data_IF_451461890422
#
_entry.id   IF_451461890422
#
_cell.length_a   1.000
_cell.length_b   1.000
_cell.length_c   1.000
_cell.angle_alpha   90.00
_cell.angle_beta   90.00
_cell.angle_gamma   90.00
#
_symmetry.space_group_name_H-M   'P 1'
#
loop_
_entity.id
_entity.type
_entity.pdbx_description
1 polymer ?
#
# COMPACT_ATOMS: atom_id res chain seq x y z
N UNK A 1 12.97 28.17 -19.27
CA UNK A 1 12.98 26.82 -18.46
C UNK A 1 13.90 25.74 -19.68
N UNK A 2 14.97 25.73 -19.49
CA UNK A 2 16.12 24.42 -20.35
C UNK A 2 15.39 23.04 -20.24
N UNK A 3 14.66 22.52 -20.92
CA UNK A 3 14.26 21.83 -20.67
C UNK A 3 15.19 20.51 -21.01
N UNK A 4 15.87 19.63 -20.64
CA UNK A 4 16.85 18.76 -20.49
C UNK A 4 16.02 17.97 -20.64
N UNK A 5 17.46 16.37 -21.75
CA UNK A 5 17.03 15.55 -22.12
C UNK A 5 17.05 14.33 -21.32
N UNK A 6 15.82 13.66 -21.19
CA UNK A 6 15.77 12.09 -20.80
C UNK A 6 17.60 11.41 -20.11
N UNK A 7 17.55 11.35 -19.06
CA UNK A 7 18.91 10.44 -18.79
C UNK A 7 19.35 9.34 -19.72
N UNK A 8 20.39 9.24 -19.92
CA UNK A 8 21.01 7.80 -20.70
C UNK A 8 19.89 6.75 -20.23
N UNK A 9 19.54 5.91 -21.20
CA UNK A 9 18.78 4.62 -21.41
C UNK A 9 19.56 3.67 -20.76
N UNK A 10 19.21 2.93 -19.77
CA UNK A 10 20.16 1.64 -19.14
C UNK A 10 19.93 0.12 -19.53
N UNK A 11 20.19 -0.55 -20.08
CA UNK A 11 20.39 -2.14 -20.27
C UNK A 11 20.49 -2.54 -18.85
N UNK A 12 20.92 -2.17 -17.86
CA UNK A 12 20.88 -2.78 -16.52
C UNK A 12 19.82 -3.40 -15.97
N UNK A 13 19.85 -4.41 -15.02
CA UNK A 13 18.82 -4.94 -14.07
C UNK A 13 17.48 -5.23 -14.86
N UNK A 14 16.47 -4.23 -14.42
CA UNK A 14 14.98 -4.68 -15.08
C UNK A 14 14.64 -3.68 -16.19
N UNK A 15 15.14 -4.19 -17.35
CA UNK A 15 15.17 -3.59 -18.72
C UNK A 15 13.81 -3.37 -19.37
N UNK A 16 13.09 -3.37 -18.48
CA UNK A 16 11.41 -3.55 -19.15
C UNK A 16 11.08 -2.22 -18.26
N UNK A 17 11.32 -2.06 -17.09
CA UNK A 17 10.85 -1.00 -16.33
C UNK A 17 11.91 0.43 -16.42
N UNK A 18 12.97 0.15 -17.18
CA UNK A 18 13.71 1.04 -17.43
C UNK A 18 13.01 1.55 -18.94
N UNK A 19 12.78 0.48 -20.09
CA UNK A 19 12.34 1.09 -21.00
C UNK A 19 10.96 2.00 -21.38
N UNK A 20 9.76 1.40 -19.99
CA UNK A 20 8.55 2.02 -19.72
C UNK A 20 8.91 3.27 -19.15
N UNK A 21 10.00 3.04 -17.97
CA UNK A 21 10.32 5.18 -17.42
C UNK A 21 10.95 5.57 -19.17
N UNK A 22 12.34 5.55 -19.50
CA UNK A 22 12.66 5.96 -20.88
C UNK A 22 11.59 6.64 -21.66
N UNK A 23 10.43 5.43 -22.11
CA UNK A 23 9.66 6.03 -23.46
C UNK A 23 8.67 7.23 -22.93
N UNK A 24 8.81 6.77 -21.02
CA UNK A 24 7.80 8.23 -20.61
C UNK A 24 8.24 9.47 -20.64
N UNK A 25 9.20 9.35 -19.84
CA UNK A 25 10.09 10.68 -20.22
C UNK A 25 10.66 11.64 -21.60
N UNK A 26 11.01 10.20 -22.29
CA UNK A 26 10.92 10.80 -23.79
C UNK A 26 9.87 11.36 -24.62
N UNK A 27 8.22 11.19 -24.23
CA UNK A 27 7.34 11.50 -24.59
C UNK A 27 6.78 12.90 -23.64
N UNK A 28 7.41 12.90 -22.61
CA UNK A 28 7.50 14.28 -22.17
C UNK A 28 8.40 15.28 -22.84
N UNK A 29 9.84 14.75 -22.96
CA UNK A 29 10.56 15.30 -23.69
C UNK A 29 10.25 16.24 -24.80
N UNK A 30 9.52 15.12 -25.86
CA UNK A 30 9.00 15.66 -27.56
C UNK A 30 8.11 16.82 -27.01
N UNK A 31 6.93 16.36 -26.28
CA UNK A 31 6.17 17.46 -26.04
C UNK A 31 6.75 18.64 -25.53
N UNK A 32 7.53 19.16 -24.70
CA UNK A 32 7.78 19.90 -24.35
C UNK A 32 8.51 21.02 -24.41
N UNK A 33 8.91 20.39 -25.79
CA UNK A 33 10.06 20.38 -26.67
C UNK A 33 9.96 21.29 -27.92
N UNK A 34 8.60 21.41 -27.95
CA UNK A 34 7.55 21.20 -29.43
C UNK A 34 8.01 20.57 -30.60
N UNK A 35 8.62 19.78 -30.13
CA UNK A 35 9.12 18.23 -31.24
C UNK A 35 8.13 17.59 -31.78
N UNK A 36 7.30 17.38 -31.03
CA UNK A 36 5.73 16.94 -31.13
C UNK A 36 5.47 16.76 -32.93
N UNK A 37 5.71 17.96 -33.43
CA UNK A 37 5.21 18.34 -34.58
C UNK A 37 6.38 17.86 -35.83
N UNK A 38 7.85 17.70 -35.45
CA UNK A 38 8.86 16.96 -36.35
C UNK A 38 8.26 15.63 -36.97
N UNK A 39 8.92 15.37 -37.85
CA UNK A 39 8.73 14.17 -39.07
C UNK A 39 8.95 13.15 -37.93
N UNK A 40 8.34 11.92 -38.61
CA UNK A 40 8.61 10.80 -37.87
C UNK A 40 10.20 9.91 -38.22
N UNK A 41 10.89 10.56 -39.39
CA UNK A 41 12.33 10.16 -39.21
C UNK A 41 12.86 11.12 -38.32
N UNK A 42 12.30 12.42 -37.93
CA UNK A 42 13.63 13.35 -36.76
C UNK A 42 13.30 13.14 -35.52
N UNK A 43 11.93 12.23 -35.10
CA UNK A 43 11.77 11.39 -34.26
C UNK A 43 12.40 10.38 -34.11
N UNK A 44 12.51 9.14 -34.69
CA UNK A 44 13.47 8.03 -34.41
C UNK A 44 14.76 8.35 -34.31
N UNK A 45 14.95 9.79 -34.98
CA UNK A 45 16.46 9.96 -34.95
C UNK A 45 16.86 10.29 -33.67
N UNK A 46 16.40 11.37 -33.01
CA UNK A 46 16.02 11.69 -32.20
C UNK A 46 15.86 10.53 -30.56
N UNK A 47 15.34 9.65 -30.94
CA UNK A 47 14.88 8.14 -30.12
C UNK A 47 16.11 7.54 -29.64
N UNK A 48 16.72 7.27 -30.84
CA UNK A 48 18.08 6.65 -31.39
C UNK A 48 18.90 7.10 -30.35
N UNK A 49 19.55 8.66 -30.90
CA UNK A 49 20.45 9.24 -30.29
C UNK A 49 20.73 9.16 -28.90
N UNK A 50 19.13 9.30 -28.42
CA UNK A 50 18.80 9.47 -26.38
C UNK A 50 18.90 8.38 -25.86
N UNK A 51 18.70 7.19 -26.94
CA UNK A 51 18.61 5.55 -26.47
C UNK A 51 20.43 5.05 -26.32
N UNK A 52 21.35 5.59 -27.00
CA UNK A 52 22.81 5.46 -27.23
C UNK A 52 22.86 3.99 -28.06
N UNK A 53 24.10 4.00 -28.17
CA UNK A 53 24.97 2.86 -29.22
C UNK A 53 24.37 1.64 -29.27
N UNK A 54 24.20 1.02 -27.52
CA UNK A 54 23.56 -1.08 -27.32
C UNK A 54 22.06 -0.23 -27.86
N UNK A 55 21.13 0.26 -27.77
CA UNK A 55 20.07 0.59 -28.06
C UNK A 55 19.73 0.78 -30.05
N UNK A 56 21.21 1.11 -30.29
CA UNK A 56 21.46 1.63 -31.98
C UNK A 56 21.22 0.09 -32.22
N UNK A 57 22.47 -0.83 -32.17
CA UNK A 57 22.48 -2.14 -32.38
C UNK A 57 21.20 -3.07 -32.13
N UNK A 58 20.55 -3.27 -31.46
CA UNK A 58 18.95 -3.59 -31.38
C UNK A 58 18.07 -3.00 -31.99
N UNK A 59 18.05 -1.59 -32.64
CA UNK A 59 17.17 -1.25 -33.79
C UNK A 59 17.47 -1.94 -34.82
N UNK A 60 18.91 -1.94 -35.09
CA UNK A 60 19.41 -2.96 -36.55
C UNK A 60 19.03 -3.81 -36.88
N UNK A 61 19.05 -4.63 -35.56
CA UNK A 61 18.36 -5.83 -36.02
C UNK A 61 16.91 -6.02 -36.11
N UNK A 62 16.12 -4.99 -35.81
CA UNK A 62 14.79 -5.09 -36.17
C UNK A 62 14.56 -5.48 -37.86
N UNK A 63 13.68 -5.91 -38.26
CA UNK A 63 13.05 -6.76 -39.53
C UNK A 63 12.00 -5.43 -39.80
N UNK A 64 12.93 -4.30 -40.20
CA UNK A 64 11.44 -3.54 -40.40
C UNK A 64 11.39 -2.77 -41.99
N UNK A 65 10.80 -2.85 -42.57
CA UNK A 65 10.65 -2.68 -44.20
C UNK A 65 11.13 -1.23 -43.93
N UNK A 66 12.18 -0.47 -45.34
CA UNK A 66 12.24 0.62 -45.02
C UNK A 66 11.76 1.85 -44.87
N UNK A 67 10.51 1.89 -45.72
CA UNK A 67 9.40 2.95 -45.46
C UNK A 67 8.82 2.89 -43.21
N UNK A 68 8.71 1.63 -43.29
CA UNK A 68 8.66 1.60 -41.04
C UNK A 68 10.02 1.98 -40.60
N UNK A 69 10.92 2.04 -40.91
CA UNK A 69 12.23 2.67 -40.48
C UNK A 69 12.12 4.16 -39.68
N UNK A 70 10.88 4.84 -40.57
CA UNK A 70 10.65 6.01 -40.27
C UNK A 70 9.72 6.63 -39.55
N UNK A 71 8.62 5.53 -39.02
CA UNK A 71 7.60 5.29 -38.80
C UNK A 71 8.01 5.24 -37.15
N UNK A 72 7.48 6.58 -36.41
CA UNK A 72 7.52 6.28 -34.64
C UNK A 72 7.32 5.55 -34.34
N UNK A 73 6.15 5.64 -34.60
CA UNK A 73 5.01 4.56 -33.80
C UNK A 73 5.43 2.99 -33.77
N UNK A 74 6.11 2.64 -35.53
CA UNK A 74 6.30 0.93 -35.30
C UNK A 74 7.62 1.21 -34.76
N UNK A 75 8.36 1.79 -35.15
CA UNK A 75 9.88 2.08 -34.21
C UNK A 75 9.98 1.65 -32.86
N UNK A 76 8.33 2.51 -32.01
CA UNK A 76 8.84 2.28 -30.63
C UNK A 76 7.61 1.11 -30.05
N UNK A 77 7.19 0.17 -31.24
CA UNK A 77 6.31 -0.87 -31.28
C UNK A 77 7.41 -2.28 -31.01
N UNK A 78 8.62 -1.98 -31.64
CA UNK A 78 9.81 -3.10 -31.75
C UNK A 78 10.28 -2.99 -30.92
N UNK A 79 10.44 -2.06 -30.11
CA UNK A 79 11.42 -1.81 -29.03
C UNK A 79 10.27 -2.45 -27.54
N UNK A 80 9.39 -1.35 -27.46
CA UNK A 80 8.04 -2.37 -26.89
C UNK A 80 8.23 -3.67 -26.79
N UNK A 81 8.10 -4.46 -27.98
CA UNK A 81 8.38 -5.97 -28.07
C UNK A 81 9.52 -6.56 -27.66
N UNK A 82 10.56 -5.92 -28.07
CA UNK A 82 12.15 -5.91 -27.43
C UNK A 82 12.34 -6.37 -25.96
N UNK A 83 11.76 -5.40 -25.22
CA UNK A 83 12.22 -5.54 -23.99
C UNK A 83 11.08 -5.60 -23.10
N UNK A 84 10.17 -6.49 -24.05
CA UNK A 84 8.45 -6.96 -23.24
C UNK A 84 9.06 -8.17 -22.53
N UNK A 85 9.38 -8.04 -21.11
CA UNK A 85 9.37 -9.24 -20.02
C UNK A 85 8.61 -10.77 -21.24
N UNK A 86 9.84 -11.51 -21.06
CA UNK A 86 8.94 -12.56 -21.32
C UNK A 86 7.57 -13.33 -20.40
N UNK A 87 6.54 -12.88 -20.17
CA UNK A 87 5.59 -12.86 -19.06
C UNK A 87 5.59 -14.66 -19.00
N UNK A 88 5.84 -14.47 -17.78
CA UNK A 88 5.36 -16.38 -17.56
C UNK A 88 3.95 -15.93 -16.31
N UNK A 89 2.91 -16.42 -17.15
CA UNK A 89 1.29 -16.39 -16.86
C UNK A 89 1.62 -17.26 -15.79
N UNK A 90 2.29 -18.38 -15.77
CA UNK A 90 1.85 -19.77 -15.15
C UNK A 90 2.31 -19.00 -13.48
N UNK A 91 3.61 -18.58 -13.82
CA UNK A 91 4.06 -17.75 -12.56
C UNK A 91 3.97 -16.69 -11.81
N UNK A 92 2.97 -15.92 -12.52
CA UNK A 92 2.51 -14.55 -12.22
C UNK A 92 0.87 -15.20 -11.10
N UNK A 93 0.27 -16.41 -11.90
CA UNK A 93 -0.64 -16.99 -11.16
C UNK A 93 -0.37 -18.05 -10.23
N UNK A 94 0.78 -18.27 -9.94
CA UNK A 94 0.87 -18.85 -8.94
C UNK A 94 1.15 -18.05 -7.71
N UNK A 95 2.20 -16.95 -8.19
CA UNK A 95 1.98 -15.80 -7.16
C UNK A 95 0.96 -15.04 -6.48
N UNK A 96 -0.53 -14.82 -7.60
CA UNK A 96 -1.71 -14.17 -7.12
C UNK A 96 -2.45 -15.31 -5.76
N UNK A 97 -2.88 -16.64 -5.77
CA UNK A 97 -2.92 -17.52 -5.77
C UNK A 97 -2.38 -18.20 -4.78
N UNK A 98 -1.25 -17.64 -4.45
CA UNK A 98 -0.35 -17.84 -3.14
C UNK A 98 -0.44 -16.48 -2.35
N UNK A 99 -1.45 -15.24 -2.72
CA UNK A 99 -1.48 -14.21 -2.07
C UNK A 99 -2.38 -14.00 -0.59
N UNK A 100 -2.01 -13.74 0.46
CA UNK A 100 -2.64 -13.88 1.47
C UNK A 100 -2.02 -12.41 2.73
N UNK A 101 -3.75 -12.44 3.18
CA UNK A 101 -3.24 -10.85 3.95
C UNK A 101 -2.18 -11.07 4.60
N UNK A 102 -1.08 -9.86 5.21
CA UNK A 102 -0.29 -9.85 6.05
C UNK A 102 -0.69 -9.62 7.33
N UNK A 103 0.03 -10.49 9.13
CA UNK A 103 -0.27 -9.78 9.84
C UNK A 103 0.27 -8.24 9.85
N UNK A 104 -1.50 -7.44 10.51
CA UNK A 104 -1.24 -6.17 10.57
C UNK A 104 -1.33 -5.20 8.77
N UNK A 105 -1.58 -5.67 7.92
CA UNK A 105 -1.62 -5.36 7.02
C UNK A 105 -2.67 -4.75 7.03
N UNK A 106 -2.42 -2.88 6.08
CA UNK A 106 -4.29 -2.38 6.62
C UNK A 106 -4.90 -3.37 4.80
N UNK A 107 -6.24 -3.45 5.52
CA UNK A 107 -7.69 -4.16 3.83
C UNK A 107 -6.57 -3.50 2.44
N UNK A 108 -6.96 -1.51 2.44
CA UNK A 108 -6.82 -1.35 1.59
C UNK A 108 -4.80 -1.44 0.75
N UNK A 109 -3.84 -2.29 1.16
CA UNK A 109 -2.85 -2.72 0.68
C UNK A 109 -2.73 -3.56 0.43
N UNK A 110 -3.97 -4.72 1.57
CA UNK A 110 -3.86 -6.15 0.51
C UNK A 110 -4.48 -6.38 -1.02
N UNK A 111 -5.56 -5.22 -0.77
CA UNK A 111 -6.64 -5.17 -1.76
C UNK A 111 -5.86 -4.72 -3.39
N UNK A 112 -5.00 -3.38 -2.72
CA UNK A 112 -3.88 -2.99 -3.94
C UNK A 112 -3.33 -3.96 -4.45
N UNK A 113 -2.57 -4.91 -3.95
CA UNK A 113 -1.91 -6.28 -3.80
C UNK A 113 -2.36 -7.52 -4.87
N UNK A 114 -3.54 -7.71 -4.35
CA UNK A 114 -4.47 -8.26 -5.39
C UNK A 114 -4.41 -7.91 -6.46
N UNK A 115 -4.63 -6.98 -6.63
CA UNK A 115 -5.32 -5.87 -7.79
C UNK A 115 -4.26 -5.89 -8.40
N UNK A 116 -3.08 -5.62 -8.66
CA UNK A 116 -1.50 -5.34 -8.84
C UNK A 116 -0.85 -6.89 -9.73
N UNK A 117 -1.57 -7.91 -9.00
CA UNK A 117 -0.90 -9.42 -9.51
C UNK A 117 -2.25 -9.55 -10.44
N UNK A 118 -3.15 -9.40 -10.24
CA UNK A 118 -4.63 -9.67 -11.37
C UNK A 118 -4.27 -9.17 -12.92
N UNK A 119 -3.39 -7.97 -12.87
CA UNK A 119 -3.28 -7.12 -13.74
C UNK A 119 -2.11 -8.07 -14.60
N UNK A 120 -0.88 -8.92 -14.64
CA UNK A 120 -0.42 -9.58 -15.08
C UNK A 120 -0.45 -11.12 -15.17
N UNK A 121 -1.49 -11.39 -14.94
CA UNK A 121 -2.02 -12.77 -14.59
C UNK A 121 -2.85 -13.44 -16.15
N UNK A 122 -3.54 -12.40 -16.60
CA UNK A 122 -4.31 -12.65 -17.91
C UNK A 122 -5.40 -13.44 -17.61
N UNK A 123 -5.88 -12.78 -17.17
CA UNK A 123 -7.17 -13.21 -16.51
C UNK A 123 -8.38 -12.82 -17.37
N UNK A 124 -8.35 -11.96 -18.23
CA UNK A 124 -9.57 -11.37 -19.08
C UNK A 124 -10.75 -10.78 -18.14
N UNK A 125 -11.84 -11.29 -18.53
CA UNK A 125 -13.30 -11.00 -18.00
C UNK A 125 -13.40 -11.34 -16.52
N UNK A 126 -12.34 -12.36 -16.33
CA UNK A 126 -12.62 -12.96 -15.03
C UNK A 126 -11.60 -12.69 -13.50
N UNK A 127 -11.11 -11.35 -14.30
CA UNK A 127 -10.21 -10.77 -13.36
C UNK A 127 -10.80 -9.90 -12.09
N UNK A 128 -12.35 -9.24 -11.93
CA UNK A 128 -12.88 -8.72 -10.88
C UNK A 128 -12.81 -10.19 -9.31
N UNK A 129 -13.46 -11.36 -10.27
CA UNK A 129 -14.22 -12.08 -9.86
C UNK A 129 -13.06 -12.68 -9.42
N UNK A 130 -12.30 -13.26 -9.54
CA UNK A 130 -11.00 -14.23 -9.34
C UNK A 130 -10.12 -13.20 -8.03
N UNK A 131 -10.10 -11.90 -8.25
CA UNK A 131 -9.59 -10.55 -6.98
C UNK A 131 -10.82 -10.91 -5.80
N UNK A 132 -11.84 -10.95 -6.09
CA UNK A 132 -13.02 -11.26 -5.09
C UNK A 132 -12.51 -12.54 -4.25
N UNK A 133 -12.69 -13.83 -4.94
CA UNK A 133 -12.48 -15.23 -4.69
C UNK A 133 -11.16 -14.68 -3.47
N UNK A 134 -9.86 -14.49 -4.53
CA UNK A 134 -8.55 -14.41 -3.12
C UNK A 134 -8.68 -13.42 -2.55
N UNK A 135 -9.36 -12.32 -2.46
CA UNK A 135 -10.00 -11.50 -1.22
C UNK A 135 -10.35 -12.42 0.32
N UNK A 136 -11.68 -13.17 -0.23
CA UNK A 136 -12.22 -14.20 0.51
C UNK A 136 -11.31 -14.77 0.99
N UNK A 137 -10.65 -15.72 0.67
CA UNK A 137 -9.80 -16.41 0.37
C UNK A 137 -8.59 -16.34 1.35
N UNK A 138 -7.97 -14.98 1.58
CA UNK A 138 -6.83 -14.67 1.88
C UNK A 138 -6.99 -13.89 2.46
N UNK A 139 -8.14 -13.23 2.98
CA UNK A 139 -8.71 -12.16 4.44
C UNK A 139 -8.01 -13.19 6.20
N UNK A 140 -7.25 -12.08 6.70
CA UNK A 140 -7.08 -12.70 7.97
C UNK A 140 -8.34 -12.90 9.12
N UNK A 141 -9.52 -11.76 8.91
CA UNK A 141 -10.25 -11.96 9.78
C UNK A 141 -11.24 -12.72 9.36
N UNK A 142 -11.16 -14.14 10.02
CA UNK A 142 -12.07 -14.84 9.99
C UNK A 142 -13.57 -14.55 9.91
N UNK A 143 -13.98 -13.47 11.03
CA UNK A 143 -15.21 -13.41 10.88
C UNK A 143 -15.89 -11.99 9.82
N UNK A 144 -15.37 -11.44 9.27
CA UNK A 144 -15.19 -11.19 7.81
C UNK A 144 -15.67 -11.83 6.92
N UNK A 145 -14.64 -13.08 6.55
CA UNK A 145 -14.36 -14.19 5.74
C UNK A 145 -15.85 -14.92 5.76
N UNK A 146 -16.79 -15.66 6.95
CA UNK A 146 -18.37 -16.15 7.36
C UNK A 146 -19.03 -15.21 6.60
N UNK A 147 -18.86 -13.59 6.85
CA UNK A 147 -20.21 -12.65 6.61
C UNK A 147 -19.81 -12.82 5.30
N UNK A 148 -18.53 -12.60 4.76
CA UNK A 148 -18.91 -12.08 3.25
C UNK A 148 -19.46 -13.65 1.99
N UNK A 149 -18.90 -14.57 2.93
CA UNK A 149 -19.61 -15.97 2.47
C UNK A 149 -21.39 -16.20 2.41
N UNK A 150 -22.02 -15.66 3.13
CA UNK A 150 -23.32 -15.48 3.28
C UNK A 150 -23.70 -15.28 2.25
N UNK A 151 -23.13 -14.22 1.58
CA UNK A 151 -24.06 -13.51 0.43
C UNK A 151 -23.42 -14.12 -1.01
N UNK A 152 -24.74 -14.41 -1.79
CA UNK A 152 -24.70 -15.10 -3.05
C UNK A 152 -24.90 -14.70 -4.00
N UNK A 153 -24.76 -13.79 -4.05
CA UNK A 153 -24.62 -12.88 -5.38
C UNK A 153 -23.23 -11.42 -5.35
N UNK A 154 -22.55 -11.89 -4.05
CA UNK A 154 -21.05 -10.70 -3.46
C UNK A 154 -20.64 -10.66 -4.82
N UNK A 155 -20.36 -8.92 -4.87
CA UNK A 155 -19.29 -7.73 -6.13
C UNK A 155 -18.57 -7.84 -5.09
N UNK A 156 -16.84 -7.62 -6.14
CA UNK A 156 -15.90 -6.98 -5.54
C UNK A 156 -15.87 -6.12 -4.56
N UNK A 157 -16.79 -4.87 -5.17
CA UNK A 157 -16.88 -3.66 -4.04
C UNK A 157 -17.63 -3.75 -3.16
N UNK A 158 -18.50 -4.75 -3.14
CA UNK A 158 -19.29 -4.64 -1.62
C UNK A 158 -18.35 -5.37 -0.97
N UNK A 159 -17.72 -6.28 -1.35
CA UNK A 159 -16.87 -7.05 -0.33
C UNK A 159 -16.21 -6.42 -0.12
N UNK A 160 -15.52 -5.49 -0.44
CA UNK A 160 -14.29 -4.07 -0.17
C UNK A 160 -14.67 -3.52 0.92
N UNK A 161 -15.56 -2.82 0.77
CA UNK A 161 -16.68 -2.11 1.39
C UNK A 161 -17.01 -2.57 2.86
N UNK A 162 -17.48 -3.54 2.56
CA UNK A 162 -18.16 -4.39 4.41
C UNK A 162 -16.06 -5.12 4.96
N UNK A 163 -15.23 -5.16 3.85
CA UNK A 163 -14.28 -5.28 4.92
C UNK A 163 -13.38 -4.30 5.47
N UNK A 164 -13.95 -2.47 4.91
CA UNK A 164 -13.41 -1.45 5.20
C UNK A 164 -14.26 -1.37 6.53
N UNK A 165 -15.62 -1.22 6.42
CA UNK A 165 -16.73 -1.53 7.51
C UNK A 165 -16.36 -1.90 8.52
N UNK A 166 -15.63 -3.15 8.76
CA UNK A 166 -15.16 -3.90 9.63
C UNK A 166 -13.95 -3.40 10.45
N UNK A 167 -12.92 -3.21 9.03
CA UNK A 167 -11.60 -2.31 9.84
C UNK A 167 -12.01 -1.16 10.48
N UNK A 168 -12.92 -0.50 10.40
CA UNK A 168 -13.14 0.80 11.22
C UNK A 168 -14.20 0.69 12.85
N UNK A 169 -14.63 -0.54 12.07
CA UNK A 169 -15.44 -0.60 13.32
C UNK A 169 -15.04 -1.09 14.50
N UNK A 170 -13.70 -2.45 14.16
CA UNK A 170 -12.68 -2.56 14.57
C UNK A 170 -12.20 -1.52 15.82
N UNK A 171 -11.67 -0.05 14.85
CA UNK A 171 -10.69 0.74 15.56
C UNK A 171 -11.58 1.56 16.56
N UNK A 172 -12.79 1.87 16.46
CA UNK A 172 -13.62 2.73 17.20
C UNK A 172 -14.02 2.07 18.72
N UNK A 173 -14.32 0.40 18.11
CA UNK A 173 -14.63 -0.32 19.64
C UNK A 173 -13.28 -0.77 20.12
N UNK A 174 -12.04 -0.37 19.67
CA UNK A 174 -10.68 -0.54 20.44
C UNK A 174 -10.90 1.02 20.86
N UNK A 175 -10.79 1.78 20.95
CA UNK A 175 -10.73 3.32 21.25
C UNK A 175 -11.93 3.62 22.17
N UNK A 176 -13.01 2.90 21.57
CA UNK A 176 -14.10 3.70 23.04
C UNK A 176 -13.82 2.38 24.47
N UNK A 177 -12.82 1.30 24.28
CA UNK A 177 -12.27 0.15 24.98
C UNK A 177 -11.37 0.84 25.77
N UNK A 178 -10.31 1.31 25.18
CA UNK A 178 -9.75 2.22 25.81
C UNK A 178 -10.26 3.37 26.70
N UNK A 179 -11.02 4.46 26.16
CA UNK A 179 -11.24 5.35 27.11
C UNK A 179 -12.02 4.68 28.16
N UNK A 180 -13.00 3.76 28.25
CA UNK A 180 -13.78 3.62 29.07
C UNK A 180 -12.45 2.72 30.55
N UNK A 181 -11.47 2.17 29.96
CA UNK A 181 -10.45 1.54 31.25
C UNK A 181 -10.09 2.97 31.48
N UNK A 182 -9.77 4.11 30.79
CA UNK A 182 -8.73 5.61 30.96
C UNK A 182 -9.78 6.18 32.01
N UNK A 183 -11.26 5.98 31.60
CA UNK A 183 -11.99 6.68 32.80
C UNK A 183 -12.15 5.80 34.28
N UNK A 184 -12.08 4.33 34.26
CA UNK A 184 -12.54 3.68 35.30
C UNK A 184 -10.93 3.86 36.14
N UNK A 185 -9.87 3.88 35.39
CA UNK A 185 -8.52 4.30 35.99
C UNK A 185 -8.44 5.61 36.96
N UNK A 186 -8.93 6.51 36.05
CA UNK A 186 -9.24 7.94 36.80
C UNK A 186 -10.09 7.81 38.08
N UNK A 187 -11.03 7.13 38.18
CA UNK A 187 -11.76 7.65 39.12
C UNK A 187 -10.99 6.40 40.68
N UNK A 188 -10.54 5.56 39.99
CA UNK A 188 -9.98 4.97 41.38
C UNK A 188 -8.67 5.86 41.50
N UNK A 189 -7.93 6.73 40.92
CA UNK A 189 -7.06 7.37 41.34
C UNK A 189 -7.33 8.56 42.43
N UNK A 190 -8.63 9.44 41.84
CA UNK A 190 -9.46 10.55 42.42
C UNK A 190 -9.57 9.61 44.32
N UNK A 191 -10.09 8.58 44.11
CA UNK A 191 -10.73 7.69 45.23
C UNK A 191 -9.14 7.75 46.57
N UNK A 192 -8.24 7.02 45.79
CA UNK A 192 -7.07 6.69 46.43
C UNK A 192 -6.50 7.92 46.81
N UNK A 193 -6.68 8.86 45.71
CA UNK A 193 -6.14 10.58 46.72
C UNK A 193 -7.07 11.12 47.83
N UNK A 194 -8.43 10.43 47.67
CA UNK A 194 -8.98 11.57 48.68
C UNK A 194 -9.07 10.35 49.79
N UNK A 195 -8.37 8.97 49.92
CA UNK A 195 -8.60 8.58 51.07
C UNK A 195 -6.71 8.70 51.93
N UNK A 196 -5.86 9.28 50.86
CA UNK A 196 -4.91 9.20 51.50
C UNK A 196 -4.65 10.83 51.94
N UNK A 197 -5.85 11.39 51.69
CA UNK A 197 -5.87 13.08 51.95
C UNK A 197 -6.47 12.80 53.52
N UNK A 198 -7.49 11.96 53.79
CA UNK A 198 -7.69 11.75 54.97
C UNK A 198 -7.28 10.86 55.85
N UNK A 199 -5.99 9.85 55.50
CA UNK A 199 -5.34 9.25 56.71
C UNK A 199 -4.24 10.14 56.84
N UNK A 200 -3.45 11.11 55.98
CA UNK A 200 -2.82 12.57 56.52
C UNK A 200 -3.48 13.21 57.47
N UNK A 201 -4.44 13.53 57.66
CA UNK A 201 -4.89 14.51 58.39
C UNK A 201 -5.35 13.97 59.78
N UNK A 202 -6.22 12.54 59.66
CA UNK A 202 -6.13 11.53 61.36
C UNK A 202 -4.96 11.41 61.61
N UNK A 203 -3.75 10.87 60.90
CA UNK A 203 -2.44 11.01 61.57
C UNK A 203 -1.86 11.97 62.05
N UNK A 204 -2.04 13.28 61.26
CA UNK A 204 -1.94 14.71 61.67
C UNK A 204 -2.34 15.46 63.23
N UNK A 205 -3.49 14.98 63.68
CA UNK A 205 -4.75 14.90 64.36
C UNK A 205 -3.73 13.87 65.54
N UNK A 206 -3.31 12.88 65.59
CA UNK A 206 -2.95 12.07 66.03
C UNK A 206 -1.87 12.21 67.05
N UNK A 207 -0.94 12.51 66.26
CA UNK A 207 0.84 13.70 66.50
C UNK A 207 0.04 14.78 67.33
N UNK A 208 -0.97 15.50 66.91
CA UNK A 208 -0.90 16.66 68.11
C UNK A 208 -1.83 16.63 68.80
N UNK A 209 -2.20 15.28 69.70
CA UNK A 209 -3.20 14.81 70.73
C UNK A 209 -1.52 14.03 71.43
N UNK A 210 -0.81 13.59 71.00
CA UNK A 210 0.05 13.11 72.03
C UNK A 210 0.65 14.37 72.23
N UNK A 211 1.14 14.92 71.20
CA UNK A 211 1.52 16.09 71.94
C UNK A 211 1.18 17.25 73.02
N UNK A 212 -0.02 17.16 73.15
CA UNK A 212 -0.75 17.89 74.49
C UNK A 212 -1.00 17.23 75.66
N UNK A 213 -0.62 15.69 75.33
CA UNK A 213 -0.48 14.78 76.78
C UNK A 213 -1.49 13.96 77.27
N UNK A 214 -2.40 13.91 76.11
CA UNK A 214 -3.75 13.03 76.11
C UNK A 214 -3.25 11.60 75.57
N UNK A 215 -3.35 10.77 76.78
CA UNK A 215 -3.39 9.36 75.71
C UNK A 215 -4.66 8.97 74.79
N UNK A 216 -4.28 8.45 73.76
CA UNK A 216 -5.22 8.07 73.01
C UNK A 216 -5.78 6.50 73.41
N UNK A 217 -6.99 6.29 74.07
CA UNK A 217 -7.70 4.82 74.29
C UNK A 217 -7.73 4.11 73.08
N UNK A 218 -6.75 3.88 71.89
CA UNK A 218 -6.68 2.88 71.30
C UNK A 218 -5.57 2.14 71.16
N UNK A 219 -5.11 1.70 72.49
CA UNK A 219 -3.55 1.04 72.51
C UNK A 219 -4.60 -0.27 73.96
N UNK A 220 -6.10 -0.57 73.84
CA UNK A 220 -6.79 -1.54 74.45
C UNK A 220 -6.96 -2.56 72.76
N UNK A 221 -6.64 -3.40 72.80
CA UNK A 221 -6.97 -4.97 71.93
C UNK A 221 -6.69 -4.29 70.52
N UNK A 222 -5.43 -4.62 70.21
CA UNK A 222 -5.24 -5.93 69.11
C UNK A 222 -3.34 -6.23 69.33
#
# INVERSE_FOLDING_TARGET
>A
MDITAPSSFSLDGNTFENWSRFKQKFNLYIKATDKSKKSGKQKVALLLCLLGDSCLDIYNNFDLADDNKYDYDKVLLCFDKYFKPKQNTVVDRYKFFNLRQNTNEPLDSFVTRLKTQAKVCNFGDQEESLVRDLLIIGIQDTSVKERLLIESDLKLDKAIQYCRAKEESSKHVKLMQDESINASHSEIVQDELAVNKIRKYYNAQKTTWKRKGFSTSADLQM
#
